data_IF_022085942472
#
_entry.id   IF_022085942472
#
_cell.length_a   1.000
_cell.length_b   1.000
_cell.length_c   1.000
_cell.angle_alpha   90.00
_cell.angle_beta   90.00
_cell.angle_gamma   90.00
#
_symmetry.space_group_name_H-M   'P 1'
#
loop_
_entity.id
_entity.type
_entity.pdbx_description
1 polymer ?
#
# COMPACT_ATOMS: atom_id res chain seq x y z
N UNK A 1 -5.72 18.02 7.49
CA UNK A 1 -6.07 17.10 7.63
C UNK A 1 -5.13 16.15 6.98
N UNK A 2 -4.00 15.97 6.15
CA UNK A 2 -2.75 15.47 5.81
C UNK A 2 -2.21 14.39 6.83
N UNK A 3 -1.70 15.42 8.03
CA UNK A 3 -0.81 14.96 9.03
C UNK A 3 -1.01 13.33 9.45
N UNK A 4 -2.68 13.53 9.94
CA UNK A 4 -2.58 12.22 10.66
C UNK A 4 -3.13 10.98 9.57
N UNK A 5 -3.42 11.45 8.41
CA UNK A 5 -3.16 10.51 7.54
C UNK A 5 -1.36 9.72 7.52
N UNK A 6 -0.46 10.48 6.95
CA UNK A 6 0.54 9.99 7.02
C UNK A 6 0.91 8.88 8.30
N UNK A 7 1.14 9.49 9.54
CA UNK A 7 1.17 9.14 10.73
C UNK A 7 0.94 7.84 10.82
N UNK A 8 -0.58 7.62 10.57
CA UNK A 8 -1.55 6.20 10.39
C UNK A 8 -0.31 5.00 9.36
N UNK A 9 0.24 5.58 8.26
CA UNK A 9 1.12 5.36 7.38
C UNK A 9 2.06 4.88 8.33
N UNK A 10 2.83 5.52 8.57
CA UNK A 10 4.16 5.49 9.35
C UNK A 10 4.14 4.19 9.92
N UNK A 11 3.16 4.31 11.00
CA UNK A 11 2.50 3.47 12.49
C UNK A 11 2.27 2.01 11.66
N UNK A 12 1.55 2.08 10.42
CA UNK A 12 1.41 0.60 10.06
C UNK A 12 2.72 -0.21 9.45
N UNK A 13 3.61 0.99 8.81
CA UNK A 13 4.99 0.50 8.18
C UNK A 13 6.00 0.03 9.49
N UNK A 14 5.70 1.05 10.38
CA UNK A 14 6.58 0.47 11.41
C UNK A 14 6.37 -1.01 12.17
N UNK A 15 4.80 -1.62 12.30
CA UNK A 15 4.18 -2.50 12.66
C UNK A 15 4.70 -3.74 11.72
N UNK A 16 4.55 -3.30 10.65
CA UNK A 16 5.15 -4.46 9.92
C UNK A 16 6.31 -4.60 9.19
N UNK A 17 7.39 -4.02 9.90
CA UNK A 17 9.46 -3.88 9.85
C UNK A 17 9.46 -4.81 11.69
N UNK A 18 8.27 -4.26 12.28
CA UNK A 18 9.16 -4.95 14.14
C UNK A 18 8.33 -6.26 13.35
N UNK A 19 7.59 -7.16 13.07
CA UNK A 19 6.79 -8.38 12.98
C UNK A 19 7.96 -8.95 12.15
N UNK A 20 8.67 -8.64 11.49
CA UNK A 20 10.18 -8.55 11.00
C UNK A 20 10.97 -9.36 10.99
N UNK A 21 11.60 -8.46 12.48
CA UNK A 21 12.72 -8.51 12.96
C UNK A 21 12.92 -9.74 13.71
N UNK A 22 14.13 -10.37 13.75
CA UNK A 22 14.94 -11.75 14.04
C UNK A 22 14.29 -12.59 12.80
N UNK A 23 13.62 -12.41 12.00
CA UNK A 23 13.94 -13.81 11.02
C UNK A 23 14.36 -13.92 9.45
N UNK A 24 15.94 -14.08 9.42
CA UNK A 24 16.88 -14.15 9.18
C UNK A 24 16.60 -15.24 7.38
N UNK A 25 15.20 -15.66 7.32
CA UNK A 25 15.06 -16.54 6.32
C UNK A 25 14.11 -15.81 5.19
N UNK A 26 14.10 -14.86 5.18
CA UNK A 26 13.21 -14.19 4.37
C UNK A 26 13.12 -13.78 2.67
N UNK A 27 14.21 -13.78 2.38
CA UNK A 27 14.28 -13.81 0.41
C UNK A 27 13.22 -14.40 -0.33
N UNK A 28 13.48 -15.75 0.55
CA UNK A 28 12.95 -17.03 -0.14
C UNK A 28 11.20 -16.76 0.59
N UNK A 29 11.26 -15.90 1.25
CA UNK A 29 9.43 -16.20 2.14
C UNK A 29 8.60 -14.99 0.75
N UNK A 30 7.45 -15.88 0.09
CA UNK A 30 6.52 -15.24 -0.72
C UNK A 30 5.65 -14.32 -0.08
N UNK A 31 5.65 -14.61 1.35
CA UNK A 31 4.64 -13.53 2.02
C UNK A 31 5.49 -12.55 3.00
N UNK A 32 6.48 -12.63 2.94
CA UNK A 32 7.17 -11.74 4.34
C UNK A 32 8.14 -11.34 3.74
N UNK A 33 8.65 -12.07 2.92
CA UNK A 33 10.30 -11.27 2.31
C UNK A 33 9.73 -9.70 1.23
N UNK A 34 11.57 -9.69 0.85
CA UNK A 34 11.93 -8.27 0.25
C UNK A 34 10.49 -8.38 -1.31
N UNK A 35 9.53 -7.16 -1.43
CA UNK A 35 8.69 -7.74 -2.53
C UNK A 35 7.86 -8.65 -2.25
N UNK A 36 7.69 -9.06 -1.45
CA UNK A 36 6.72 -10.62 -0.90
C UNK A 36 5.11 -9.72 -0.89
N UNK A 37 4.23 -10.61 -0.64
CA UNK A 37 2.58 -10.49 -0.68
C UNK A 37 2.92 -9.06 0.47
N UNK A 38 2.81 -8.62 1.15
CA UNK A 38 2.80 -8.32 2.41
C UNK A 38 3.46 -6.53 2.42
N UNK A 39 4.05 -6.31 1.56
CA UNK A 39 4.46 -5.38 1.13
C UNK A 39 3.58 -4.75 -0.07
N UNK A 40 2.74 -5.45 -1.35
CA UNK A 40 2.14 -4.83 -1.77
C UNK A 40 0.89 -4.55 -1.09
N UNK A 41 0.21 -5.18 -0.10
CA UNK A 41 -0.59 -5.24 0.31
C UNK A 41 -0.50 -3.76 1.37
N UNK A 42 0.52 -3.38 1.82
CA UNK A 42 0.69 -2.49 2.33
C UNK A 42 0.51 -1.25 1.46
N UNK A 43 1.53 -0.85 0.29
CA UNK A 43 0.76 -0.09 -0.86
C UNK A 43 -0.18 0.34 -1.01
N UNK A 44 -0.65 -0.91 -1.02
CA UNK A 44 -2.36 -0.80 -1.30
C UNK A 44 -3.25 0.22 -0.02
N UNK A 45 -2.95 -0.45 1.13
CA UNK A 45 -3.55 0.18 2.14
C UNK A 45 -3.45 1.76 2.37
N UNK A 46 -2.24 1.81 2.35
CA UNK A 46 -1.73 3.23 2.59
C UNK A 46 -2.45 4.66 1.24
N UNK A 47 -2.49 3.55 -0.44
CA UNK A 47 -2.94 4.38 -0.85
C UNK A 47 -4.65 4.66 -0.61
N UNK A 48 -5.35 3.78 0.10
CA UNK A 48 -6.83 3.69 0.67
C UNK A 48 -6.64 4.40 1.66
N UNK A 49 -5.88 4.48 2.55
CA UNK A 49 -5.91 5.67 3.66
C UNK A 49 -5.40 7.12 3.32
N UNK A 50 -5.01 7.05 2.48
CA UNK A 50 -4.50 8.78 1.78
C UNK A 50 -5.71 9.49 1.02
N UNK A 51 -6.64 8.06 -0.05
CA UNK A 51 -7.17 8.45 -0.87
C UNK A 51 -8.56 8.20 -1.13
N UNK A 52 -9.17 7.15 -0.09
CA UNK A 52 -10.16 6.61 -0.33
C UNK A 52 -11.29 7.65 0.61
N UNK A 53 -10.70 8.42 1.45
CA UNK A 53 -11.61 9.65 2.05
C UNK A 53 -12.52 10.55 0.64
N UNK A 54 -12.18 10.57 -0.13
CA UNK A 54 -12.33 11.39 -1.51
C UNK A 54 -12.58 10.50 -2.75
N UNK A 55 -11.58 9.32 -2.45
CA UNK A 55 -12.17 8.10 -3.91
C UNK A 55 -13.05 7.26 -3.49
N UNK A 56 -14.51 7.26 -3.50
CA UNK A 56 -14.75 5.95 -3.25
C UNK A 56 -14.95 4.37 -3.62
N UNK A 57 -14.25 4.65 -4.58
CA UNK A 57 -13.66 3.46 -5.22
C UNK A 57 -12.75 2.78 -4.69
N UNK A 58 -11.47 3.65 -3.85
CA UNK A 58 -10.54 3.36 -3.21
C UNK A 58 -10.83 2.03 -1.96
N UNK A 59 -12.49 1.90 -1.41
CA UNK A 59 -12.60 1.86 -0.37
C UNK A 59 -13.32 0.44 -0.12
N UNK A 60 -12.94 -0.39 -1.81
CA UNK A 60 -13.05 -1.87 -2.06
C UNK A 60 -12.50 -2.76 -1.46
N UNK A 61 -12.83 -3.91 -0.95
CA UNK A 61 -12.05 -5.04 0.17
C UNK A 61 -11.28 -5.97 -1.33
N UNK A 62 -10.05 -6.24 -0.93
CA UNK A 62 -9.55 -7.31 -1.24
C UNK A 62 -8.62 -6.77 -2.12
N UNK A 63 -7.27 -7.14 -1.92
CA UNK A 63 -6.60 -6.57 -2.66
C UNK A 63 -6.20 -6.43 -3.88
N UNK A 64 -6.52 -7.85 -4.81
CA UNK A 64 -6.68 -7.72 -6.39
C UNK A 64 -7.57 -6.70 -6.77
N UNK A 65 -8.69 -6.46 -6.60
CA UNK A 65 -9.56 -5.91 -6.49
C UNK A 65 -9.00 -4.45 -6.72
N UNK A 66 -8.39 -3.98 -5.52
CA UNK A 66 -8.18 -2.56 -4.98
C UNK A 66 -7.03 -2.20 -5.94
N UNK A 67 -5.99 -3.19 -6.21
CA UNK A 67 -4.99 -3.22 -7.36
C UNK A 67 -5.23 -2.54 -8.77
N UNK A 68 -6.63 -3.43 -8.74
CA UNK A 68 -7.29 -2.93 -10.17
C UNK A 68 -7.62 -1.27 -10.55
N UNK A 69 -8.53 -0.99 -9.19
CA UNK A 69 -8.83 0.49 -9.30
C UNK A 69 -7.70 1.34 -9.13
N UNK A 70 -6.61 1.08 -8.40
CA UNK A 70 -5.48 1.75 -7.91
C UNK A 70 -4.30 1.96 -9.90
N UNK A 71 -4.77 0.70 -10.31
CA UNK A 71 -4.11 0.77 -11.56
C UNK A 71 -4.87 2.16 -12.75
N UNK A 72 -5.64 1.78 -12.58
CA UNK A 72 -6.77 2.30 -13.55
C UNK A 72 -6.74 4.13 -13.26
N UNK A 73 -6.73 4.36 -11.70
CA UNK A 73 -6.76 5.49 -11.35
C UNK A 73 -5.10 6.07 -11.30
N UNK A 74 -4.40 5.52 -11.31
CA UNK A 74 -2.42 6.01 -11.68
C UNK A 74 -2.51 5.95 -13.01
N UNK A 75 -2.79 5.42 -14.13
CA UNK A 75 -2.98 5.22 -15.91
C UNK A 75 -4.64 7.05 -15.76
N UNK A 76 -5.43 7.10 -15.31
CA UNK A 76 -5.91 8.37 -15.34
C UNK A 76 -4.91 9.50 -14.83
N UNK A 77 -4.37 9.51 -14.21
CA UNK A 77 -3.48 10.48 -13.34
C UNK A 77 -2.01 10.46 -14.44
N UNK A 78 -1.42 9.47 -15.23
CA UNK A 78 -0.27 9.52 -16.14
C UNK A 78 -0.40 10.42 -17.01
N UNK A 79 -1.92 10.77 -17.21
CA UNK A 79 -2.21 11.96 -18.35
C UNK A 79 -1.89 13.44 -17.77
N UNK A 80 -1.64 13.63 -16.03
CA UNK A 80 -1.66 14.62 -15.56
C UNK A 80 -0.08 14.79 -14.74
N UNK A 81 0.50 13.75 -14.37
CA UNK A 81 1.84 13.63 -13.72
C UNK A 81 2.50 12.53 -14.61
N UNK A 82 3.99 13.18 -14.98
CA UNK A 82 5.14 12.47 -14.95
C UNK A 82 5.46 11.53 -14.24
N UNK A 83 5.39 10.33 -14.50
CA UNK A 83 6.45 9.40 -13.84
C UNK A 83 7.60 9.92 -13.15
N UNK A 84 7.34 9.26 -11.49
CA UNK A 84 8.78 9.13 -11.10
C UNK A 84 9.33 7.92 -11.15
#
# INVERSE_FOLDING_TARGET
>A
MDFEAIKKIKSMKNRINKSMKGKILHQENIKLGFGGIREIEFIIQAYQLLFGGRNKDLRIRGSLSALEVLKRKILLMKRIFPVF
#
